data_IF_956475262927
#
_entry.id   IF_956475262927
#
_cell.length_a   1.000
_cell.length_b   1.000
_cell.length_c   1.000
_cell.angle_alpha   90.00
_cell.angle_beta   90.00
_cell.angle_gamma   90.00
#
_symmetry.space_group_name_H-M   'P 1'
#
loop_
_entity.id
_entity.type
_entity.pdbx_description
1 polymer ?
#
# COMPACT_ATOMS: atom_id res chain seq x y z
N UNK A 1 -1.91 -3.31 -15.51
CA UNK A 1 -1.76 -2.03 -15.22
C UNK A 1 -1.40 -0.77 -16.11
N UNK A 2 -1.14 -1.77 -17.71
CA UNK A 2 -0.79 -0.09 -18.52
C UNK A 2 -2.52 0.48 -18.87
N UNK A 3 -3.89 -0.23 -19.10
CA UNK A 3 -4.66 0.44 -19.28
C UNK A 3 -5.50 2.02 -17.73
N UNK A 4 -5.23 1.46 -17.01
CA UNK A 4 -5.41 2.94 -15.99
C UNK A 4 -3.99 3.86 -16.55
N UNK A 5 -2.81 3.34 -16.09
CA UNK A 5 -1.48 4.18 -17.01
C UNK A 5 -2.27 5.81 -18.22
N UNK A 6 -2.22 4.51 -18.91
CA UNK A 6 -3.21 5.32 -20.38
C UNK A 6 -4.32 5.96 -19.79
N UNK A 7 -4.91 5.74 -19.32
CA UNK A 7 -6.18 6.60 -18.83
C UNK A 7 -6.00 7.70 -17.93
N UNK A 8 -4.75 7.76 -16.92
CA UNK A 8 -4.46 8.26 -16.10
C UNK A 8 -3.43 9.70 -17.14
N UNK A 9 -2.51 9.10 -17.75
CA UNK A 9 -2.11 10.11 -18.98
C UNK A 9 -3.28 10.86 -19.44
N UNK A 10 -4.30 10.54 -20.15
CA UNK A 10 -5.18 10.53 -21.27
C UNK A 10 -5.97 12.20 -19.94
N UNK A 11 -6.03 11.56 -18.91
CA UNK A 11 -6.49 12.59 -18.18
C UNK A 11 -6.18 13.55 -17.41
N UNK A 12 -4.60 13.35 -17.77
CA UNK A 12 -3.67 14.24 -17.21
C UNK A 12 -3.67 15.56 -18.24
N UNK A 13 -3.32 15.11 -19.16
CA UNK A 13 -3.14 16.14 -20.55
C UNK A 13 -4.33 17.01 -20.89
N UNK A 14 -5.71 16.39 -20.79
CA UNK A 14 -7.22 16.88 -20.38
C UNK A 14 -6.66 18.11 -19.69
N UNK A 15 -6.35 18.21 -18.40
CA UNK A 15 -6.43 19.26 -17.22
C UNK A 15 -5.29 20.19 -17.77
N UNK A 16 -4.00 19.47 -18.48
CA UNK A 16 -3.14 20.61 -18.89
C UNK A 16 -3.49 22.08 -19.87
N UNK A 17 -4.60 21.52 -20.77
CA UNK A 17 -5.26 21.57 -21.86
C UNK A 17 -6.19 23.11 -21.29
N UNK A 18 -6.59 22.73 -19.82
CA UNK A 18 -7.86 23.78 -19.41
C UNK A 18 -6.64 24.71 -18.95
N UNK A 19 -5.38 24.26 -18.33
CA UNK A 19 -4.78 25.24 -17.65
C UNK A 19 -4.22 26.54 -18.17
N UNK A 20 -4.40 27.59 -17.53
CA UNK A 20 -4.26 29.33 -18.81
C UNK A 20 -2.66 29.11 -18.55
N UNK A 21 -1.90 28.65 -17.81
CA UNK A 21 0.05 28.81 -17.35
C UNK A 21 0.65 27.66 -17.96
N UNK A 22 0.53 27.79 -19.10
CA UNK A 22 1.32 26.26 -19.92
C UNK A 22 2.93 26.16 -19.81
N UNK A 23 3.01 27.43 -19.45
CA UNK A 23 4.68 27.43 -19.68
C UNK A 23 5.03 26.94 -18.48
N UNK A 24 4.75 26.48 -17.74
CA UNK A 24 4.77 26.30 -16.18
C UNK A 24 4.38 24.84 -15.84
N UNK A 25 3.48 23.85 -17.26
CA UNK A 25 3.14 23.21 -16.93
C UNK A 25 3.58 21.64 -16.73
N UNK A 26 3.44 21.06 -14.87
CA UNK A 26 3.82 19.66 -14.89
C UNK A 26 3.96 18.82 -15.80
N UNK A 27 4.39 17.95 -16.66
CA UNK A 27 4.25 16.52 -17.61
C UNK A 27 4.20 15.11 -16.39
N UNK A 28 3.34 14.30 -17.07
CA UNK A 28 3.38 13.30 -16.24
C UNK A 28 3.98 12.33 -17.18
N UNK A 29 4.83 10.94 -16.54
CA UNK A 29 5.00 9.70 -16.85
C UNK A 29 4.07 8.60 -15.78
N UNK A 30 3.50 7.78 -16.69
CA UNK A 30 3.22 6.48 -16.34
C UNK A 30 3.74 5.65 -16.46
N UNK A 31 4.32 4.70 -15.86
CA UNK A 31 5.41 3.42 -15.91
C UNK A 31 4.36 2.18 -15.56
N UNK A 32 4.22 1.43 -15.96
CA UNK A 32 3.50 0.14 -16.12
C UNK A 32 4.02 -1.08 -16.23
N UNK A 33 4.41 -1.88 -14.81
CA UNK A 33 5.39 -2.87 -15.09
C UNK A 33 4.80 -4.05 -14.38
N UNK A 34 5.37 -5.27 -14.92
CA UNK A 34 4.88 -6.67 -14.29
C UNK A 34 5.51 -6.80 -13.07
N UNK A 35 5.12 -7.93 -12.00
CA UNK A 35 4.96 -7.84 -10.69
C UNK A 35 6.42 -8.57 -10.64
N UNK A 36 7.08 -9.26 -9.83
CA UNK A 36 8.14 -10.42 -9.84
C UNK A 36 7.11 -11.67 -10.27
N UNK A 37 7.25 -12.82 -11.06
CA UNK A 37 6.86 -13.90 -10.78
C UNK A 37 5.13 -13.65 -11.17
N UNK A 38 4.89 -12.25 -12.31
CA UNK A 38 3.41 -11.98 -12.39
C UNK A 38 3.29 -11.91 -13.92
N UNK A 39 2.26 -12.05 -14.69
CA UNK A 39 2.15 -11.40 -16.06
C UNK A 39 3.33 -11.58 -16.98
N UNK A 40 4.33 -11.35 -17.81
CA UNK A 40 5.64 -11.47 -18.61
C UNK A 40 6.45 -11.97 -18.20
N UNK A 41 6.51 -11.77 -16.44
CA UNK A 41 7.96 -12.12 -15.64
C UNK A 41 7.38 -13.38 -14.75
N UNK A 42 6.06 -14.05 -15.04
CA UNK A 42 6.18 -15.30 -14.59
C UNK A 42 6.93 -16.42 -14.62
N UNK A 43 7.17 -17.04 -13.55
CA UNK A 43 8.14 -18.40 -13.62
C UNK A 43 7.87 -19.51 -12.69
N UNK A 44 6.93 -19.62 -12.32
CA UNK A 44 6.08 -20.33 -11.22
C UNK A 44 4.93 -19.95 -11.55
N UNK A 45 3.99 -20.69 -11.80
CA UNK A 45 2.81 -20.71 -11.34
C UNK A 45 1.92 -20.81 -9.97
N UNK A 46 2.63 -21.97 -10.01
CA UNK A 46 2.22 -22.79 -7.99
C UNK A 46 2.26 -21.37 -7.20
N UNK A 47 3.64 -20.80 -7.46
CA UNK A 47 3.81 -20.06 -6.51
C UNK A 47 3.16 -18.75 -6.27
N UNK A 48 1.99 -18.98 -7.46
CA UNK A 48 0.66 -17.66 -7.03
C UNK A 48 -0.67 -18.01 -7.08
N UNK A 49 -0.16 -19.35 -6.85
CA UNK A 49 -1.60 -20.38 -6.11
C UNK A 49 -2.28 -19.98 -4.38
N UNK A 50 -3.12 -20.36 -4.33
CA UNK A 50 -3.23 -20.30 -2.65
C UNK A 50 -2.76 -21.84 -2.05
N UNK A 51 -2.97 -21.85 -0.54
CA UNK A 51 -3.18 -23.51 -0.36
C UNK A 51 -4.08 -24.28 -0.54
N UNK A 52 -4.88 -24.23 -0.76
CA UNK A 52 -6.36 -24.83 -1.55
C UNK A 52 -5.96 -25.21 -2.79
N UNK A 53 -5.09 -24.71 -3.46
CA UNK A 53 -4.80 -25.22 -5.04
C UNK A 53 -3.06 -25.66 -5.10
N UNK A 54 -2.49 -26.25 -3.73
CA UNK A 54 -1.74 -26.56 -3.36
C UNK A 54 -0.46 -26.11 -3.42
N UNK A 55 -0.31 -24.74 -2.95
CA UNK A 55 0.88 -23.69 -2.77
C UNK A 55 0.93 -23.97 -1.44
N UNK A 56 1.75 -25.31 -0.73
CA UNK A 56 2.41 -25.16 0.37
C UNK A 56 2.95 -24.21 1.00
N UNK A 57 3.69 -22.86 -0.04
CA UNK A 57 4.50 -21.85 0.20
C UNK A 57 3.59 -20.84 0.31
N UNK A 58 2.23 -20.69 0.12
CA UNK A 58 0.87 -19.79 0.10
C UNK A 58 1.79 -18.02 0.14
N UNK A 59 1.91 -18.41 2.08
CA UNK A 59 2.28 -17.03 2.89
C UNK A 59 3.74 -16.74 2.60
N UNK A 60 4.84 -17.73 1.98
CA UNK A 60 6.25 -17.01 1.89
C UNK A 60 6.07 -16.34 0.65
N UNK A 61 5.29 -16.93 -0.83
CA UNK A 61 5.21 -16.78 -2.02
C UNK A 61 4.47 -15.37 -1.96
N UNK A 62 3.41 -15.35 -1.92
CA UNK A 62 2.46 -13.95 -1.99
C UNK A 62 3.52 -12.95 -1.37
N UNK A 63 3.82 -12.69 -0.29
CA UNK A 63 4.38 -11.94 0.21
C UNK A 63 6.35 -11.37 -0.34
N UNK A 64 6.89 -12.56 -1.02
CA UNK A 64 7.98 -11.91 -1.48
C UNK A 64 7.79 -11.21 -2.82
N UNK A 65 6.73 -11.97 -3.15
CA UNK A 65 6.58 -11.38 -4.73
C UNK A 65 6.13 -9.76 -4.54
N UNK A 66 5.06 -9.36 -3.62
CA UNK A 66 4.70 -7.85 -3.69
C UNK A 66 5.95 -7.02 -3.06
N UNK A 67 6.95 -7.75 -2.13
CA UNK A 67 7.85 -6.95 -1.45
C UNK A 67 8.87 -6.77 -2.34
N UNK A 68 9.36 -7.66 -2.71
CA UNK A 68 9.78 -7.71 -4.40
C UNK A 68 9.63 -6.80 -4.75
N UNK A 69 8.10 -6.30 -5.35
CA UNK A 69 7.75 -5.74 -6.32
C UNK A 69 8.23 -3.82 -5.68
N UNK A 70 7.97 -4.08 -4.78
CA UNK A 70 8.53 -2.56 -3.91
C UNK A 70 10.07 -2.57 -4.21
N UNK A 71 10.76 -3.31 -3.61
CA UNK A 71 12.31 -3.24 -3.86
C UNK A 71 12.44 -2.97 -5.61
N UNK A 72 11.54 -3.54 -6.44
CA UNK A 72 11.87 -3.23 -7.87
C UNK A 72 11.25 -1.27 -8.58
N UNK A 73 10.18 -1.23 -7.64
CA UNK A 73 9.69 -0.15 -7.69
C UNK A 73 10.84 0.80 -7.37
N UNK A 74 11.68 0.81 -6.14
CA UNK A 74 12.71 1.50 -5.80
C UNK A 74 13.50 1.90 -6.82
N UNK A 75 14.01 0.88 -7.31
CA UNK A 75 15.70 0.07 -8.26
C UNK A 75 14.92 0.75 -9.29
N UNK A 76 13.36 1.30 -10.21
CA UNK A 76 12.94 2.08 -11.06
C UNK A 76 13.25 3.52 -10.85
N UNK A 77 12.88 3.82 -9.81
CA UNK A 77 13.40 5.12 -9.54
C UNK A 77 14.62 5.51 -9.46
N UNK A 78 15.56 4.86 -9.27
CA UNK A 78 16.78 5.52 -9.37
C UNK A 78 17.43 5.79 -10.77
N UNK A 79 17.18 4.66 -11.92
CA UNK A 79 17.18 4.67 -12.72
C UNK A 79 16.57 5.75 -13.80
N UNK A 80 15.26 5.48 -14.14
CA UNK A 80 14.08 6.28 -14.85
C UNK A 80 14.73 7.32 -15.58
N UNK A 81 15.31 8.59 -14.74
CA UNK A 81 15.74 9.61 -15.09
C UNK A 81 16.79 9.78 -16.22
N UNK A 82 17.52 8.53 -16.14
CA UNK A 82 19.23 8.32 -16.88
C UNK A 82 18.62 7.87 -18.16
N UNK A 83 17.51 7.28 -18.38
CA UNK A 83 16.89 6.77 -19.66
C UNK A 83 16.05 7.75 -20.01
N UNK A 84 15.48 8.02 -19.24
CA UNK A 84 14.18 8.78 -20.04
C UNK A 84 14.76 10.40 -20.36
N UNK A 85 15.63 11.14 -19.80
CA UNK A 85 16.78 12.55 -19.90
C UNK A 85 18.20 12.32 -19.86
N UNK A 86 18.40 11.81 -20.76
CA UNK A 86 19.95 11.60 -20.45
C UNK A 86 20.73 12.20 -20.70
N UNK A 87 20.49 13.71 -21.16
CA UNK A 87 20.79 14.95 -21.15
C UNK A 87 19.85 16.04 -20.18
N UNK A 88 19.61 15.60 -18.91
CA UNK A 88 18.96 16.27 -17.94
C UNK A 88 17.59 18.18 -18.34
N UNK A 89 17.32 17.22 -19.79
CA UNK A 89 16.39 17.97 -20.20
C UNK A 89 14.95 18.07 -19.90
N UNK A 90 14.65 17.83 -18.34
CA UNK A 90 13.97 17.30 -17.74
C UNK A 90 14.30 17.09 -16.20
N UNK A 91 13.40 17.17 -14.87
CA UNK A 91 13.33 16.67 -13.61
C UNK A 91 12.52 16.28 -13.17
N UNK A 92 12.54 15.03 -12.55
CA UNK A 92 11.71 14.43 -11.77
C UNK A 92 11.24 15.17 -10.30
N UNK A 93 10.07 15.24 -10.17
CA UNK A 93 10.09 16.33 -9.01
C UNK A 93 9.26 15.27 -8.09
N UNK A 94 8.64 14.46 -8.17
CA UNK A 94 7.51 14.05 -7.43
C UNK A 94 7.60 12.33 -7.89
N UNK A 95 7.36 11.25 -7.09
CA UNK A 95 6.91 10.05 -7.47
C UNK A 95 5.72 9.49 -6.51
N UNK A 96 4.93 9.02 -7.19
CA UNK A 96 3.62 8.17 -6.67
C UNK A 96 3.38 6.85 -7.00
N UNK A 97 3.16 5.95 -6.38
CA UNK A 97 2.86 4.21 -6.63
C UNK A 97 1.40 4.01 -6.32
N UNK A 98 0.63 2.97 -7.45
CA UNK A 98 -0.44 2.30 -7.79
C UNK A 98 -0.33 1.57 -7.78
N UNK A 99 -1.39 0.78 -7.21
CA UNK A 99 -1.44 -1.07 -7.31
C UNK A 99 -2.70 -1.33 -7.14
N UNK A 100 -2.58 -2.72 -7.70
CA UNK A 100 -4.61 -3.16 -7.44
C UNK A 100 -3.93 -4.51 -6.76
N UNK A 101 -5.06 -5.37 -5.54
CA UNK A 101 -4.39 -6.42 -5.47
C UNK A 101 -3.33 -6.56 -4.56
N UNK A 102 -2.59 -7.85 -5.26
CA UNK A 102 -1.00 -7.94 -5.30
C UNK A 102 -0.05 -6.79 -5.27
N UNK A 103 -0.50 -5.80 -6.19
CA UNK A 103 0.43 -4.18 -6.10
C UNK A 103 -0.34 -3.32 -5.37
N UNK A 104 -1.68 -3.59 -4.63
CA UNK A 104 -1.88 -2.45 -3.70
C UNK A 104 -1.17 -3.11 -2.77
N UNK A 105 -1.16 -4.19 -2.10
CA UNK A 105 0.33 -4.92 -0.98
C UNK A 105 1.60 -3.76 -1.19
N UNK A 106 2.02 -4.37 -2.32
CA UNK A 106 3.06 -3.36 -3.15
C UNK A 106 3.05 -1.94 -2.46
N UNK A 107 2.20 -1.20 -3.15
CA UNK A 107 1.95 0.31 -2.63
C UNK A 107 2.24 0.58 -1.58
N UNK A 108 1.61 -0.49 -0.24
CA UNK A 108 1.72 0.08 1.31
C UNK A 108 3.54 -0.27 1.73
N UNK A 109 3.86 -1.38 1.24
CA UNK A 109 5.49 -1.11 0.81
C UNK A 109 6.01 0.23 0.47
N UNK A 110 5.94 0.35 -0.75
CA UNK A 110 6.17 1.57 -1.40
C UNK A 110 6.31 2.96 -0.21
N UNK A 111 5.07 2.61 0.03
CA UNK A 111 5.11 4.08 0.89
C UNK A 111 5.74 4.14 2.14
N UNK A 112 5.96 3.36 2.92
CA UNK A 112 6.68 2.98 4.22
C UNK A 112 8.26 3.39 3.82
N UNK A 113 8.59 2.13 2.79
CA UNK A 113 10.18 2.14 2.42
C UNK A 113 10.82 2.98 1.43
N UNK A 114 10.27 3.57 0.40
CA UNK A 114 10.43 4.65 -0.30
C UNK A 114 10.19 6.30 0.15
N UNK A 115 11.26 6.51 0.45
CA UNK A 115 11.23 7.99 1.31
C UNK A 115 10.61 9.13 -0.41
N UNK A 116 10.94 8.52 -1.71
CA UNK A 116 11.20 9.63 -2.77
C UNK A 116 9.54 9.49 -3.15
N UNK A 117 8.50 8.61 -2.75
CA UNK A 117 7.36 8.10 -3.06
C UNK A 117 6.55 8.87 -1.87
N UNK A 118 5.60 9.77 -2.55
CA UNK A 118 5.75 10.90 -1.54
C UNK A 118 3.52 10.74 -1.49
N UNK A 119 3.09 10.13 -2.23
CA UNK A 119 1.83 9.56 -2.70
C UNK A 119 1.70 8.44 -2.97
N UNK A 120 0.28 7.67 -2.60
CA UNK A 120 0.13 5.83 -2.78
C UNK A 120 -1.12 5.51 -3.15
N UNK A 121 -1.81 5.06 -4.30
CA UNK A 121 -3.42 4.53 -4.22
C UNK A 121 -2.81 3.46 -4.25
N UNK A 122 -3.85 3.17 -3.18
CA UNK A 122 -3.81 1.40 -2.93
C UNK A 122 -5.25 1.06 -3.20
N UNK A 123 -5.28 -0.41 -3.95
CA UNK A 123 -6.80 -0.45 -4.37
C UNK A 123 -6.94 -1.94 -4.45
N UNK A 124 -7.10 -2.68 -3.50
CA UNK A 124 -7.81 -3.92 -2.67
C UNK A 124 -6.36 -4.51 -2.03
N UNK A 125 -5.61 -3.30 -1.42
CA UNK A 125 -4.25 -3.62 -0.92
C UNK A 125 -4.72 -4.17 0.18
N UNK A 126 -4.34 -4.86 0.64
CA UNK A 126 -4.14 -5.11 2.94
C UNK A 126 -2.75 -4.30 3.51
N UNK A 127 -2.68 -3.68 4.36
CA UNK A 127 -2.06 -3.44 5.10
C UNK A 127 -1.53 -4.35 6.88
N UNK A 128 -2.25 -5.26 6.48
CA UNK A 128 -1.82 -5.72 7.70
C UNK A 128 -2.63 -7.73 7.48
N UNK A 129 -0.51 -8.41 6.60
CA UNK A 129 -0.47 -9.28 5.96
C UNK A 129 -0.94 -10.38 6.66
N UNK A 130 -0.59 -10.39 7.74
CA UNK A 130 -1.32 -11.74 9.12
C UNK A 130 -2.37 -11.66 9.23
N UNK A 131 -3.44 -10.74 9.08
CA UNK A 131 -4.83 -10.61 9.05
C UNK A 131 -5.45 -11.40 7.90
N UNK A 132 -4.52 -11.15 6.98
CA UNK A 132 -5.35 -11.67 5.89
C UNK A 132 -4.76 -13.46 6.18
N UNK A 133 -3.40 -13.71 6.00
CA UNK A 133 -2.69 -14.90 5.83
C UNK A 133 -4.28 -15.98 7.00
N UNK A 134 -3.77 -15.47 8.60
CA UNK A 134 -4.71 -16.11 9.44
C UNK A 134 -6.08 -16.57 8.99
N UNK A 135 -6.87 -15.39 8.02
CA UNK A 135 -8.17 -16.08 7.54
C UNK A 135 -8.01 -16.96 6.81
N UNK A 136 -6.98 -17.17 5.79
CA UNK A 136 -6.96 -17.70 4.87
C UNK A 136 -6.65 -19.13 5.13
N UNK A 137 -5.51 -19.07 6.22
CA UNK A 137 -5.16 -20.87 6.76
C UNK A 137 -6.35 -21.46 7.49
N UNK A 138 -7.29 -20.32 8.86
CA UNK A 138 -8.29 -20.79 8.78
C UNK A 138 -9.21 -21.72 8.20
N UNK A 139 -9.57 -20.62 6.83
CA UNK A 139 -10.35 -20.93 5.74
C UNK A 139 -10.17 -22.25 5.19
N UNK A 140 -8.60 -22.50 4.44
CA UNK A 140 -7.99 -23.37 4.45
C UNK A 140 -8.17 -24.80 5.26
N UNK A 141 -8.14 -24.50 6.32
CA UNK A 141 -8.43 -26.16 7.64
C UNK A 141 -6.84 -26.51 7.48
N UNK A 142 -5.74 -25.41 7.55
CA UNK A 142 -4.60 -25.88 7.81
C UNK A 142 -4.37 -26.72 8.96
N UNK A 143 -3.33 -27.37 9.29
CA UNK A 143 -3.45 -28.55 10.31
C UNK A 143 -2.52 -27.23 11.22
N UNK A 144 -1.71 -26.91 11.33
CA UNK A 144 -1.27 -25.70 11.85
C UNK A 144 -2.27 -24.77 12.36
N UNK A 145 -3.49 -24.58 11.88
CA UNK A 145 -4.86 -23.97 12.50
C UNK A 145 -5.39 -24.79 13.43
N UNK A 146 -6.00 -25.98 12.57
CA UNK A 146 -6.82 -26.98 13.25
C UNK A 146 -6.25 -27.62 14.38
N UNK A 147 -5.02 -27.89 14.69
CA UNK A 147 -4.93 -28.59 15.76
C UNK A 147 -4.00 -28.07 16.98
N UNK A 148 -3.92 -26.83 16.84
CA UNK A 148 -3.72 -25.97 18.02
C UNK A 148 -5.12 -25.47 19.00
N UNK A 149 -4.49 -25.62 20.17
CA UNK A 149 -5.51 -24.89 21.25
C UNK A 149 -5.08 -23.29 21.93
N UNK A 150 -5.42 -22.21 21.47
CA UNK A 150 -6.76 -22.35 20.81
C UNK A 150 -6.74 -22.10 19.59
N UNK A 151 -7.23 -22.31 19.06
CA UNK A 151 -7.17 -22.51 16.92
C UNK A 151 -6.27 -21.54 16.54
N UNK A 152 -5.31 -21.67 15.74
CA UNK A 152 -4.19 -21.09 15.37
C UNK A 152 -3.32 -20.03 15.85
N UNK A 153 -3.27 -20.88 17.29
CA UNK A 153 -2.27 -20.17 18.17
C UNK A 153 -0.88 -21.02 18.22
N UNK A 154 -0.28 -21.28 17.17
CA UNK A 154 0.81 -22.25 16.51
C UNK A 154 0.96 -22.20 14.94
N UNK A 155 0.10 -20.90 13.92
CA UNK A 155 0.38 -20.72 12.95
C UNK A 155 1.04 -19.67 12.58
N UNK A 156 1.55 -18.75 13.11
CA UNK A 156 2.63 -18.06 13.37
C UNK A 156 3.98 -18.43 13.85
N UNK A 157 5.14 -18.44 12.78
CA UNK A 157 6.43 -19.51 13.27
C UNK A 157 6.27 -21.24 12.96
N UNK A 158 5.23 -21.37 12.54
CA UNK A 158 4.92 -22.81 11.45
C UNK A 158 5.37 -22.63 10.19
N UNK A 159 5.15 -24.37 10.32
CA UNK A 159 5.24 -24.50 8.11
C UNK A 159 4.74 -23.49 7.33
N UNK A 160 4.17 -23.24 7.72
CA UNK A 160 2.77 -22.37 7.15
C UNK A 160 3.05 -20.78 7.02
N UNK A 161 3.40 -20.66 8.14
CA UNK A 161 3.82 -19.26 8.20
C UNK A 161 5.31 -19.45 9.06
N UNK A 162 6.13 -19.19 8.59
CA UNK A 162 7.53 -19.75 9.11
C UNK A 162 8.47 -18.18 10.14
N UNK A 163 9.10 -18.58 10.83
CA UNK A 163 9.53 -17.39 11.47
C UNK A 163 10.10 -16.61 11.26
N UNK A 164 11.43 -16.99 9.95
CA UNK A 164 11.61 -15.87 8.87
C UNK A 164 10.81 -15.04 8.31
N UNK A 165 9.52 -15.91 7.86
CA UNK A 165 8.30 -14.77 7.17
C UNK A 165 7.76 -14.04 8.04
N UNK A 166 7.49 -14.03 9.89
CA UNK A 166 7.47 -13.56 10.98
C UNK A 166 8.56 -12.30 10.78
N UNK A 167 9.70 -12.44 10.79
CA UNK A 167 10.74 -11.54 11.11
C UNK A 167 10.52 -10.62 10.12
N UNK A 168 10.61 -10.69 8.42
CA UNK A 168 10.27 -10.23 7.38
C UNK A 168 9.04 -9.33 7.15
N UNK A 169 7.68 -10.13 8.00
CA UNK A 169 6.84 -9.51 7.83
C UNK A 169 6.65 -7.79 9.27
N UNK A 170 7.39 -8.11 10.18
CA UNK A 170 7.32 -7.40 11.14
C UNK A 170 8.63 -5.93 10.77
N UNK A 171 9.65 -6.43 9.92
CA UNK A 171 10.13 -5.36 9.25
C UNK A 171 9.56 -4.45 8.33
N UNK A 172 8.54 -5.45 7.34
CA UNK A 172 8.00 -4.72 6.26
C UNK A 172 6.41 -4.19 5.72
N UNK A 173 5.85 -5.01 6.28
CA UNK A 173 4.32 -4.69 6.69
C UNK A 173 4.20 -3.80 7.03
N UNK A 174 3.06 -2.95 6.74
CA UNK A 174 2.48 -1.56 7.64
C UNK A 174 1.86 -2.09 9.00
N UNK A 175 1.34 -2.82 9.37
CA UNK A 175 1.08 -3.29 10.84
C UNK A 175 2.16 -3.88 11.49
N UNK A 176 2.72 -4.27 11.11
CA UNK A 176 4.32 -5.47 11.39
C UNK A 176 4.97 -4.17 12.17
N UNK A 177 4.97 -3.44 11.41
CA UNK A 177 6.52 -2.29 11.40
C UNK A 177 5.63 -1.51 12.51
N UNK A 178 5.15 -0.99 12.34
CA UNK A 178 3.88 0.20 13.32
C UNK A 178 3.29 -0.30 14.13
N UNK A 179 2.65 -1.71 14.54
CA UNK A 179 1.66 -2.62 15.71
C UNK A 179 2.67 -3.14 16.29
N UNK A 180 3.93 -3.16 16.51
CA UNK A 180 4.83 -3.81 17.25
C UNK A 180 5.10 -5.14 17.02
N UNK A 181 6.18 -6.24 17.62
CA UNK A 181 6.22 -7.84 17.75
C UNK A 181 4.50 -8.39 17.30
N UNK A 182 4.69 -9.61 16.31
CA UNK A 182 3.75 -9.98 16.03
C UNK A 182 2.97 -11.07 17.02
N UNK A 183 3.84 -11.76 17.73
CA UNK A 183 3.93 -12.60 18.80
C UNK A 183 3.69 -11.82 19.75
N UNK A 184 2.86 -10.83 20.37
CA UNK A 184 2.78 -9.57 21.50
C UNK A 184 1.49 -9.21 21.24
N UNK A 185 1.21 -9.45 19.61
CA UNK A 185 0.03 -8.02 19.37
C UNK A 185 -1.30 -8.87 19.67
N UNK A 186 -2.38 -8.21 20.15
CA UNK A 186 -3.18 -8.44 20.93
C UNK A 186 -4.46 -7.70 20.04
N UNK A 187 -5.96 -8.23 20.30
CA UNK A 187 -7.24 -6.66 19.72
C UNK A 187 -6.80 -5.84 20.08
N UNK A 188 -6.83 -5.59 21.64
CA UNK A 188 -6.53 -4.33 22.38
C UNK A 188 -5.40 -3.41 21.58
N UNK A 189 -4.24 -4.02 21.06
CA UNK A 189 -3.29 -3.01 20.28
C UNK A 189 -3.83 -2.02 19.37
N UNK A 190 -4.69 -2.65 19.01
CA UNK A 190 -5.68 -1.72 17.28
C UNK A 190 -6.55 -0.78 18.03
N UNK A 191 -6.67 -1.11 19.55
CA UNK A 191 -8.03 0.18 19.61
C UNK A 191 -7.56 1.02 20.47
N UNK A 192 -6.85 0.50 21.54
CA UNK A 192 -6.07 1.62 22.17
C UNK A 192 -5.21 2.56 21.93
N UNK A 193 -5.62 3.86 22.61
CA UNK A 193 -3.82 4.59 22.28
C UNK A 193 -2.25 3.99 22.73
N UNK A 194 -1.53 4.03 22.06
CA UNK A 194 0.07 3.55 22.22
C UNK A 194 0.19 4.08 23.83
N UNK A 195 0.95 3.72 24.68
CA UNK A 195 1.15 4.00 25.77
C UNK A 195 2.80 5.36 25.28
N UNK A 196 3.11 5.77 26.45
CA UNK A 196 4.19 6.73 25.64
C UNK A 196 5.26 6.54 25.91
N UNK A 197 5.78 5.08 26.25
CA UNK A 197 7.28 4.21 25.54
C UNK A 197 6.79 3.74 23.94
N UNK A 198 5.97 3.41 23.91
CA UNK A 198 5.15 2.93 22.45
C UNK A 198 5.44 4.31 21.66
N UNK A 199 4.86 5.56 21.81
CA UNK A 199 5.03 6.58 21.01
C UNK A 199 6.28 6.82 21.13
N UNK A 200 7.07 6.73 21.98
CA UNK A 200 8.65 6.95 21.67
C UNK A 200 9.31 6.19 20.42
N UNK A 201 8.77 5.08 20.51
CA UNK A 201 9.32 4.09 19.25
C UNK A 201 8.86 4.48 18.34
N UNK A 202 7.09 4.55 17.85
CA UNK A 202 6.46 4.99 17.34
C UNK A 202 6.76 6.59 16.10
N UNK A 203 7.14 7.28 17.25
CA UNK A 203 7.59 8.85 16.69
C UNK A 203 8.80 9.00 15.03
N UNK A 204 9.31 8.85 15.54
CA UNK A 204 10.64 8.55 14.22
C UNK A 204 10.15 7.54 13.49
N UNK A 205 9.45 6.52 13.51
CA UNK A 205 8.89 5.66 12.67
C UNK A 205 7.91 6.10 11.66
N UNK A 206 6.83 6.70 12.20
CA UNK A 206 5.70 8.15 11.50
C UNK A 206 6.76 8.91 10.65
N UNK A 207 7.46 9.66 11.31
CA UNK A 207 8.28 10.81 10.78
C UNK A 207 9.09 10.19 9.62
N UNK A 208 9.58 9.03 9.64
CA UNK A 208 10.80 8.59 8.48
C UNK A 208 9.53 7.75 7.04
N UNK A 209 8.83 6.98 7.79
CA UNK A 209 8.03 6.53 6.64
C UNK A 209 6.52 6.98 5.91
N UNK A 210 5.71 8.04 6.51
CA UNK A 210 4.43 8.36 6.57
C UNK A 210 4.15 9.88 6.52
N UNK A 211 4.94 10.62 7.41
CA UNK A 211 5.49 12.12 7.19
C UNK A 211 4.64 12.98 6.13
N UNK A 212 3.78 13.71 6.06
CA UNK A 212 3.36 14.33 4.83
C UNK A 212 3.29 13.32 3.78
N UNK A 213 2.46 12.44 3.89
CA UNK A 213 2.15 11.48 2.61
C UNK A 213 0.95 11.40 2.28
N UNK A 214 0.24 11.27 1.07
CA UNK A 214 -0.93 11.33 0.86
C UNK A 214 -1.52 10.03 0.43
N UNK A 215 -2.20 9.57 0.90
CA UNK A 215 -2.52 8.18 0.41
C UNK A 215 -4.51 7.69 -0.01
N UNK A 216 -4.56 7.22 -1.09
CA UNK A 216 -5.85 6.57 -1.44
C UNK A 216 -6.24 5.39 -0.97
N UNK A 217 -6.70 4.87 -0.01
CA UNK A 217 -7.08 3.50 -0.14
C UNK A 217 -8.39 3.12 0.01
N UNK A 218 -8.55 2.16 -1.61
CA UNK A 218 -9.95 2.27 -2.81
C UNK A 218 -9.92 0.49 -2.06
N UNK A 219 -11.62 -0.16 -1.36
CA UNK A 219 -11.79 -1.19 -1.57
C UNK A 219 -13.23 -2.12 -1.77
N UNK A 220 -13.32 -2.80 -1.55
CA UNK A 220 -14.64 -3.62 -2.34
C UNK A 220 -15.46 -4.01 -0.92
N UNK A 221 -16.82 -3.97 -0.59
CA UNK A 221 -17.09 -4.26 0.57
C UNK A 221 -17.35 -5.70 0.60
N UNK A 222 -17.69 -6.41 -0.72
CA UNK A 222 -17.97 -7.62 -0.62
C UNK A 222 -16.69 -8.43 -0.85
N UNK A 223 -15.58 -7.67 -1.31
CA UNK A 223 -14.31 -8.62 -1.48
C UNK A 223 -14.14 -9.45 -0.37
N UNK A 224 -14.24 -11.02 -1.07
CA UNK A 224 -13.75 -12.16 -0.15
C UNK A 224 -12.15 -12.70 -0.25
N UNK A 225 -11.41 -12.19 -1.09
CA UNK A 225 -9.91 -12.66 -1.76
C UNK A 225 -9.31 -11.53 -0.81
N UNK A 226 -9.20 -10.31 -0.53
CA UNK A 226 -8.61 -9.07 0.35
C UNK A 226 -9.79 -8.40 0.75
N UNK A 227 -10.42 -8.76 1.58
CA UNK A 227 -11.45 -8.43 2.45
C UNK A 227 -11.29 -6.86 3.11
N UNK A 228 -11.67 -5.95 3.38
CA UNK A 228 -11.69 -4.81 3.84
C UNK A 228 -11.17 -5.10 5.50
N UNK A 229 -12.41 -5.89 5.99
CA UNK A 229 -12.45 -6.29 7.48
C UNK A 229 -10.94 -6.57 8.11
N UNK A 230 -9.80 -7.13 6.98
CA UNK A 230 -8.62 -7.93 7.47
C UNK A 230 -7.73 -6.13 7.46
N UNK A 231 -7.17 -5.64 7.15
CA UNK A 231 -6.94 -4.32 7.07
C UNK A 231 -7.52 -3.17 7.86
N UNK A 232 -8.97 -3.32 8.47
CA UNK A 232 -9.70 -2.20 8.93
C UNK A 232 -8.96 -1.63 10.45
N UNK A 233 -8.50 -2.26 11.25
CA UNK A 233 -8.12 -2.44 12.43
C UNK A 233 -7.27 -1.63 12.41
N UNK A 234 -6.05 -1.68 11.34
CA UNK A 234 -4.72 -0.72 11.20
C UNK A 234 -5.21 0.43 10.61
N UNK A 235 -5.92 0.23 9.09
CA UNK A 235 -6.63 1.99 8.95
C UNK A 235 -7.11 2.84 9.60
N UNK A 236 -8.26 1.75 10.91
CA UNK A 236 -8.88 2.74 12.18
C UNK A 236 -8.05 3.57 12.96
N UNK A 237 -7.01 2.44 13.66
CA UNK A 237 -5.51 3.10 14.27
C UNK A 237 -5.02 4.24 13.37
N UNK A 238 -4.75 4.14 12.43
CA UNK A 238 -3.93 5.18 12.18
C UNK A 238 -4.81 6.29 11.66
N UNK A 239 -6.26 6.28 11.61
CA UNK A 239 -6.75 7.45 11.21
C UNK A 239 -7.03 8.22 12.72
N UNK A 240 -7.01 7.45 13.89
CA UNK A 240 -7.21 8.05 15.18
C UNK A 240 -6.05 8.38 15.74
N UNK A 241 -4.49 8.15 15.18
CA UNK A 241 -3.34 8.63 15.15
C UNK A 241 -3.06 9.80 14.51
N UNK A 242 -3.64 9.91 13.27
CA UNK A 242 -2.83 11.20 12.58
C UNK A 242 -4.55 12.47 12.45
N UNK A 243 -5.69 11.76 13.01
CA UNK A 243 -6.78 12.93 13.65
C UNK A 243 -6.71 14.27 13.87
N UNK A 244 -7.00 14.86 14.15
CA UNK A 244 -7.04 16.71 14.84
C UNK A 244 -6.69 16.70 16.55
N UNK A 245 -6.99 15.32 17.19
CA UNK A 245 -6.98 15.22 18.47
C UNK A 245 -5.95 14.14 18.71
N UNK A 246 -5.15 13.58 17.79
CA UNK A 246 -4.31 12.03 17.62
C UNK A 246 -3.21 12.65 18.31
N UNK A 247 -2.29 11.36 18.29
CA UNK A 247 -0.99 11.46 19.08
C UNK A 247 0.07 11.99 17.83
N UNK A 248 -0.32 12.01 16.75
CA UNK A 248 0.08 12.70 15.46
C UNK A 248 -0.01 12.94 14.31
N UNK A 249 -1.16 14.42 15.36
CA UNK A 249 -1.65 14.90 14.04
C UNK A 249 -1.14 16.32 13.26
N UNK A 250 0.17 16.36 13.99
CA UNK A 250 1.13 17.37 13.30
C UNK A 250 1.75 16.59 11.77
N UNK A 251 1.67 15.20 11.78
CA UNK A 251 2.11 14.16 10.81
C UNK A 251 1.68 14.89 9.34
N UNK A 252 0.61 15.72 9.14
CA UNK A 252 0.72 16.41 8.06
C UNK A 252 0.23 14.91 6.62
N UNK A 253 0.13 13.61 7.10
CA UNK A 253 -0.59 12.85 6.76
C UNK A 253 -2.14 12.65 6.06
N UNK A 254 -2.27 12.59 4.70
CA UNK A 254 -3.72 12.40 4.20
C UNK A 254 -4.04 11.05 3.84
N UNK A 255 -4.87 10.44 4.86
CA UNK A 255 -5.49 9.23 3.69
C UNK A 255 -7.02 9.28 3.99
N UNK A 256 -7.14 9.14 2.56
CA UNK A 256 -8.78 9.07 2.38
C UNK A 256 -8.82 7.26 2.18
N UNK A 257 -9.89 6.67 2.45
CA UNK A 257 -10.59 5.66 3.04
C UNK A 257 -11.90 5.24 2.75
N UNK A 258 -11.95 4.43 1.27
CA UNK A 258 -12.78 4.14 0.66
C UNK A 258 -13.40 2.92 0.42
N UNK A 259 -14.62 2.81 0.97
CA UNK A 259 -15.28 1.49 0.58
C UNK A 259 -16.31 1.07 -0.48
N UNK A 260 -16.62 0.59 -1.34
CA UNK A 260 -17.77 0.34 -2.61
C UNK A 260 -18.46 -0.51 -2.03
N UNK A 261 -19.60 -0.37 -1.33
CA UNK A 261 -20.42 -1.31 -1.03
C UNK A 261 -20.75 -2.51 -2.37
N UNK A 262 -20.90 -4.07 -2.10
CA UNK A 262 -21.36 -4.50 -3.07
C UNK A 262 -20.39 -4.86 -3.81
N UNK A 263 -19.26 -4.06 -4.19
CA UNK A 263 -18.14 -4.71 -5.03
C UNK A 263 -17.09 -5.61 -4.94
N UNK A 264 -17.01 -6.69 -5.47
CA UNK A 264 -15.83 -7.60 -5.46
C UNK A 264 -14.64 -7.39 -4.89
N UNK A 265 -13.73 -8.40 -5.79
CA UNK A 265 -12.56 -8.43 -6.09
C UNK A 265 -12.18 -7.67 -7.16
N UNK A 266 -12.24 -6.37 -7.39
CA UNK A 266 -12.28 -5.81 -8.74
C UNK A 266 -12.30 -4.43 -9.06
N UNK A 267 -11.60 -3.92 -9.84
CA UNK A 267 -11.65 -2.29 -9.65
C UNK A 267 -12.41 -1.37 -10.75
N UNK A 268 -13.65 -1.52 -10.02
CA UNK A 268 -14.55 -0.77 -10.37
C UNK A 268 -14.69 0.49 -11.26
N UNK A 269 -15.58 0.97 -11.88
CA UNK A 269 -15.98 2.32 -12.49
C UNK A 269 -15.41 3.57 -11.32
N UNK A 270 -16.11 3.26 -10.25
CA UNK A 270 -15.97 4.44 -9.18
C UNK A 270 -14.96 4.46 -8.37
N UNK A 271 -13.93 2.81 -8.83
CA UNK A 271 -12.52 3.29 -8.15
C UNK A 271 -11.89 3.95 -8.96
N UNK A 272 -12.14 3.92 -10.46
CA UNK A 272 -11.14 4.58 -11.64
C UNK A 272 -11.32 5.99 -11.14
N UNK A 273 -12.80 6.33 -11.20
CA UNK A 273 -12.67 7.79 -10.61
C UNK A 273 -12.42 8.04 -9.88
N UNK A 274 -12.03 7.90 -8.86
CA UNK A 274 -11.31 8.61 -7.22
C UNK A 274 -10.11 8.92 -7.62
N UNK A 275 -9.25 7.50 -8.33
CA UNK A 275 -7.80 7.35 -8.87
C UNK A 275 -7.44 9.01 -9.72
N UNK A 276 -8.07 8.61 -10.49
CA UNK A 276 -8.00 10.31 -11.65
C UNK A 276 -8.30 11.23 -10.96
N UNK A 277 -9.08 11.31 -9.83
CA UNK A 277 -9.77 12.65 -8.97
C UNK A 277 -8.16 12.81 -7.79
N UNK A 278 -7.68 11.90 -7.39
CA UNK A 278 -6.93 11.71 -6.69
C UNK A 278 -5.40 12.09 -7.00
N UNK A 279 -5.15 11.55 -8.36
CA UNK A 279 -3.91 11.67 -9.07
C UNK A 279 -3.81 13.40 -9.53
N UNK A 280 -4.76 13.62 -9.82
CA UNK A 280 -5.05 15.42 -10.04
C UNK A 280 -5.25 16.38 -9.27
N UNK A 281 -5.59 15.99 -7.92
CA UNK A 281 -5.45 16.72 -6.75
C UNK A 281 -4.09 16.50 -6.28
N UNK A 282 -3.65 15.60 -6.35
CA UNK A 282 -2.10 15.45 -5.70
C UNK A 282 -1.19 16.47 -5.86
N UNK A 283 -0.91 16.12 -7.69
CA UNK A 283 0.24 17.13 -8.52
C UNK A 283 -0.49 18.42 -8.44
N UNK A 284 -1.60 18.90 -8.71
CA UNK A 284 -2.01 20.30 -8.62
C UNK A 284 -1.81 20.98 -7.42
N UNK A 285 -1.98 20.45 -6.23
CA UNK A 285 -1.29 21.15 -5.10
C UNK A 285 0.13 21.51 -4.84
N UNK A 286 1.05 20.57 -5.37
CA UNK A 286 2.52 21.06 -5.63
C UNK A 286 2.79 22.41 -6.34
N UNK A 287 1.76 22.40 -7.55
CA UNK A 287 1.80 23.68 -8.10
C UNK A 287 0.81 24.97 -7.45
N UNK A 288 0.39 24.74 -6.32
CA UNK A 288 -0.12 25.97 -5.70
C UNK A 288 0.92 26.14 -4.34
N UNK A 289 1.26 24.86 -3.89
CA UNK A 289 2.67 25.42 -2.65
C UNK A 289 3.58 25.67 -2.80
N UNK A 290 4.32 25.89 -4.25
CA UNK A 290 4.99 26.72 -4.69
C UNK A 290 4.99 28.15 -4.78
N UNK A 291 3.28 28.33 -5.25
CA UNK A 291 3.00 29.57 -5.36
C UNK A 291 2.29 29.93 -4.05
N UNK A 292 2.54 29.63 -2.87
CA UNK A 292 2.83 30.46 -1.64
C UNK A 292 0.80 31.31 -1.05
N UNK A 293 0.12 29.73 -1.82
CA UNK A 293 -1.23 30.20 -1.73
C UNK A 293 -1.87 28.42 -0.48
N UNK A 294 -2.52 29.19 0.60
CA UNK A 294 -2.74 28.25 1.30
C UNK A 294 -4.21 27.43 0.84
N UNK A 295 -3.57 25.73 1.12
CA UNK A 295 -5.27 24.77 0.80
C UNK A 295 -6.22 24.86 1.74
N UNK A 296 -7.49 25.28 1.00
CA UNK A 296 -8.49 24.98 1.77
C UNK A 296 -8.48 23.36 2.23
N UNK A 297 -8.16 23.21 3.57
CA UNK A 297 -8.77 22.28 4.32
C UNK A 297 -10.68 22.09 4.52
#
# INVERSE_FOLDING_TARGET
MAPIAATTITEWNKRLQNTKDKARSTGLIAVSFDQRNHGTREVDNLANQAWRSGNESHAQDMFSIYHGTAVDTSHLIDYISAYAFPVSEHTITSHMALGISLGGHAVWHCLLQEPRITSGVVIIGCPDYVRVMSERARLSKLKTWTDSSPPGSQFLGSKDFPRGLVEVVEKYDPAGLLLGKLTTRTEDTYTREPTEEEKKRLMPLMKTTLQGKRILNLAGGADKLVPYKAGEPFLRWLKRAISKDGWFSDGGIILEDIVFDGVGHEMSPGMVKEVIRFIGDTFNVTEAAVNGRPSKI
#
